data_IF_093582522209
#
_entry.id   IF_093582522209
#
_cell.length_a   1.000
_cell.length_b   1.000
_cell.length_c   1.000
_cell.angle_alpha   90.00
_cell.angle_beta   90.00
_cell.angle_gamma   90.00
#
_symmetry.space_group_name_H-M   'P 1'
#
loop_
_entity.id
_entity.type
_entity.pdbx_description
1 polymer ?
#
# COMPACT_ATOMS: atom_id res chain seq x y z
N UNK A 1 -40.28 -50.24 2.43
CA UNK A 1 -39.09 -49.54 2.80
C UNK A 1 -38.67 -49.65 1.66
N UNK A 2 -37.75 -48.45 1.25
CA UNK A 2 -36.85 -48.61 0.36
C UNK A 2 -35.73 -47.45 1.07
N UNK A 3 -34.58 -47.80 0.87
CA UNK A 3 -33.09 -47.53 1.34
C UNK A 3 -32.77 -46.17 0.98
N UNK A 4 -32.92 -45.56 2.23
CA UNK A 4 -31.18 -44.44 2.65
C UNK A 4 -29.75 -44.72 2.11
N UNK A 5 -29.25 -44.32 1.01
CA UNK A 5 -27.93 -44.35 1.03
C UNK A 5 -27.80 -43.79 -0.72
N UNK A 6 -27.58 -42.32 -0.64
CA UNK A 6 -26.39 -41.86 -1.52
C UNK A 6 -26.46 -40.31 -1.25
N UNK A 7 -25.98 -39.52 -0.02
CA UNK A 7 -25.53 -38.25 0.23
C UNK A 7 -24.69 -38.26 0.69
N UNK A 8 -23.43 -38.33 0.67
CA UNK A 8 -22.24 -38.33 1.86
C UNK A 8 -21.23 -37.84 0.95
N UNK A 9 -21.09 -37.69 -0.41
CA UNK A 9 -19.60 -37.53 -1.00
C UNK A 9 -18.93 -36.83 -1.81
N UNK A 10 -19.92 -35.64 -1.49
CA UNK A 10 -20.08 -34.54 -2.26
C UNK A 10 -19.78 -33.06 -1.59
N UNK A 11 -19.54 -33.25 -0.35
CA UNK A 11 -18.86 -31.83 0.11
C UNK A 11 -17.22 -32.07 0.42
N UNK A 12 -16.61 -33.25 0.52
CA UNK A 12 -15.28 -32.89 1.05
C UNK A 12 -14.09 -32.96 -0.38
N UNK A 13 -14.90 -32.96 -1.73
CA UNK A 13 -14.02 -32.40 -2.35
C UNK A 13 -13.50 -30.83 -3.01
N UNK A 14 -14.91 -30.07 -2.45
CA UNK A 14 -14.53 -28.78 -2.57
C UNK A 14 -13.66 -28.12 -1.49
N UNK A 15 -13.77 -28.55 -0.39
CA UNK A 15 -12.82 -28.47 0.59
C UNK A 15 -11.49 -27.96 0.52
N UNK A 16 -10.78 -29.40 -0.44
CA UNK A 16 -9.36 -29.70 -0.53
C UNK A 16 -8.65 -28.94 -1.82
N UNK A 17 -9.55 -28.08 -2.37
CA UNK A 17 -9.22 -27.17 -3.75
C UNK A 17 -9.16 -25.73 -3.15
N UNK A 18 -9.15 -25.52 -1.84
CA UNK A 18 -9.25 -24.01 -1.61
C UNK A 18 -7.96 -23.69 -0.76
N UNK A 19 -7.36 -25.01 0.08
CA UNK A 19 -6.14 -24.95 0.50
C UNK A 19 -4.83 -25.06 -0.38
N UNK A 20 -5.00 -25.16 -0.90
CA UNK A 20 -3.48 -25.53 -2.14
C UNK A 20 -3.01 -24.31 -3.10
N UNK A 21 -3.78 -23.07 -3.10
CA UNK A 21 -3.26 -21.89 -4.02
C UNK A 21 -2.34 -20.68 -2.98
N UNK A 22 -1.23 -21.03 -2.39
CA UNK A 22 -0.56 -19.86 -2.20
C UNK A 22 0.32 -19.71 -3.44
N UNK A 23 -0.04 -18.54 -3.76
CA UNK A 23 1.11 -17.79 -4.93
C UNK A 23 2.10 -16.98 -3.71
N UNK A 24 3.63 -17.13 -4.64
CA UNK A 24 4.49 -16.43 -4.64
C UNK A 24 5.26 -15.73 -5.10
N UNK A 25 5.56 -14.52 -4.92
CA UNK A 25 6.45 -13.41 -5.97
C UNK A 25 7.96 -13.75 -6.18
N UNK A 26 8.42 -13.72 -6.92
CA UNK A 26 9.52 -13.73 -7.18
C UNK A 26 10.21 -12.17 -8.10
N UNK A 27 11.38 -11.88 -6.87
CA UNK A 27 11.58 -10.49 -7.14
C UNK A 27 12.97 -10.38 -7.86
N UNK A 28 13.24 -10.26 -9.48
CA UNK A 28 14.49 -10.33 -9.87
C UNK A 28 15.12 -9.02 -10.22
N UNK A 29 15.95 -8.62 -9.70
CA UNK A 29 16.43 -7.40 -10.18
C UNK A 29 17.06 -7.37 -11.27
N UNK A 30 16.64 -7.28 -12.82
CA UNK A 30 16.81 -6.42 -14.12
C UNK A 30 17.83 -5.20 -13.70
N UNK A 31 19.19 -5.33 -14.05
CA UNK A 31 20.04 -3.94 -14.35
C UNK A 31 19.36 -3.25 -15.50
N UNK A 32 18.52 -2.20 -15.40
CA UNK A 32 18.29 -1.21 -16.47
C UNK A 32 19.63 -0.34 -17.04
N UNK A 33 19.92 -0.03 -17.94
CA UNK A 33 20.74 1.16 -18.06
C UNK A 33 20.55 2.24 -17.32
N UNK A 34 20.56 2.94 -16.42
CA UNK A 34 19.72 4.60 -16.02
C UNK A 34 20.07 5.15 -16.98
N UNK A 35 19.52 5.77 -18.20
CA UNK A 35 19.74 6.98 -18.47
C UNK A 35 19.62 7.95 -17.39
N UNK A 36 20.52 8.45 -16.95
CA UNK A 36 20.75 9.50 -16.07
C UNK A 36 20.41 10.78 -16.83
N UNK A 37 19.20 11.09 -16.43
CA UNK A 37 18.95 12.76 -16.69
C UNK A 37 19.64 13.08 -15.57
N UNK A 38 20.48 13.83 -16.06
CA UNK A 38 21.63 14.67 -15.20
C UNK A 38 20.72 15.88 -14.37
N UNK A 39 19.51 15.46 -13.41
CA UNK A 39 19.14 16.62 -12.72
C UNK A 39 20.44 17.09 -11.71
N UNK A 40 21.65 17.56 -12.22
CA UNK A 40 22.09 17.79 -11.19
C UNK A 40 21.71 19.07 -10.11
N UNK A 41 20.94 18.58 -9.34
CA UNK A 41 20.34 19.32 -8.24
C UNK A 41 21.62 19.07 -6.92
N UNK A 42 21.99 20.56 -6.41
CA UNK A 42 22.60 20.12 -5.33
C UNK A 42 22.22 20.13 -3.93
N UNK A 43 22.87 18.70 -3.29
CA UNK A 43 22.41 17.90 -2.59
C UNK A 43 21.86 18.80 -1.27
N UNK A 44 21.91 19.72 -1.12
CA UNK A 44 22.53 20.79 -0.14
C UNK A 44 21.32 20.94 0.69
N UNK A 45 19.87 21.15 0.21
CA UNK A 45 18.64 21.73 0.85
C UNK A 45 17.57 21.15 0.27
N UNK A 46 16.99 19.96 0.59
CA UNK A 46 16.05 19.35 0.27
C UNK A 46 15.08 19.59 1.61
N UNK A 47 14.13 20.43 0.96
CA UNK A 47 12.96 20.58 2.37
C UNK A 47 12.69 19.91 2.95
N UNK A 48 12.59 19.43 3.87
CA UNK A 48 12.15 18.25 4.74
C UNK A 48 10.47 19.41 5.49
N UNK A 49 9.99 19.35 4.47
CA UNK A 49 8.35 20.08 5.39
C UNK A 49 7.41 18.85 5.44
N UNK A 50 7.73 17.81 6.05
CA UNK A 50 6.74 16.67 7.11
C UNK A 50 5.79 17.14 8.40
N UNK A 51 4.54 16.83 8.33
CA UNK A 51 4.00 16.96 9.51
C UNK A 51 5.07 16.03 10.59
N UNK A 52 5.09 16.41 11.59
CA UNK A 52 4.82 16.15 13.50
C UNK A 52 4.36 14.63 13.41
N UNK A 53 4.94 13.58 13.53
CA UNK A 53 3.88 12.37 13.80
C UNK A 53 4.75 11.87 15.08
N UNK A 54 4.01 11.19 15.46
CA UNK A 54 4.52 9.79 17.01
C UNK A 54 3.80 8.25 16.34
N UNK A 55 4.49 7.35 16.54
CA UNK A 55 4.01 6.28 16.06
C UNK A 55 3.36 5.76 18.12
N UNK A 56 2.88 4.96 18.18
CA UNK A 56 2.39 4.66 19.82
C UNK A 56 1.65 3.45 19.58
N UNK A 57 1.55 2.60 20.53
CA UNK A 57 1.45 1.14 20.58
C UNK A 57 1.71 -0.18 19.66
N UNK A 58 3.12 0.79 19.18
CA UNK A 58 3.82 -0.78 18.17
C UNK A 58 4.62 -1.61 19.13
N UNK A 59 4.76 -2.55 18.88
CA UNK A 59 4.33 -3.58 17.10
C UNK A 59 3.20 -3.83 17.05
N UNK A 60 2.00 -3.97 18.15
CA UNK A 60 0.95 -4.56 17.95
C UNK A 60 -0.32 -3.75 17.49
N UNK A 61 -0.78 -3.29 18.00
CA UNK A 61 -1.69 -2.51 17.59
C UNK A 61 -1.13 -0.94 17.33
N UNK A 62 -0.31 -0.35 16.47
CA UNK A 62 0.51 0.61 16.25
C UNK A 62 -0.29 1.84 15.29
N UNK A 63 -0.78 2.79 16.18
CA UNK A 63 -1.15 4.00 15.32
C UNK A 63 -0.46 5.34 15.61
N UNK A 64 -0.52 6.07 14.04
CA UNK A 64 -0.41 7.05 14.09
C UNK A 64 -0.59 8.57 14.66
N UNK A 65 0.17 9.30 15.06
CA UNK A 65 -0.40 10.35 15.63
C UNK A 65 0.40 11.54 14.88
N UNK A 66 -0.33 12.14 13.77
CA UNK A 66 0.28 13.29 13.35
C UNK A 66 -0.66 14.44 13.59
N UNK A 67 0.31 15.71 14.01
CA UNK A 67 0.12 16.95 13.63
C UNK A 67 -0.22 17.62 13.04
N UNK A 68 -1.11 18.46 12.19
CA UNK A 68 -1.24 19.21 11.10
C UNK A 68 -0.94 20.67 11.37
N UNK A 69 -0.20 21.49 10.69
CA UNK A 69 -0.56 22.65 10.72
C UNK A 69 -1.73 23.17 9.67
N UNK A 70 -1.92 25.03 10.63
CA UNK A 70 -2.96 25.08 9.32
C UNK A 70 -2.89 24.86 7.91
N UNK A 71 -3.44 24.82 7.10
CA UNK A 71 -3.69 24.37 5.54
C UNK A 71 -2.66 23.31 5.46
N UNK A 72 -2.23 22.45 6.31
CA UNK A 72 -1.14 21.22 6.07
C UNK A 72 -2.34 20.21 5.68
N UNK A 73 -2.23 19.52 4.87
CA UNK A 73 -2.92 18.17 4.36
C UNK A 73 -2.78 16.57 4.49
N UNK A 74 -3.02 15.75 4.88
CA UNK A 74 -2.97 14.25 4.71
C UNK A 74 -4.02 13.37 4.27
N UNK A 75 -3.88 12.50 3.14
CA UNK A 75 -5.20 12.15 2.62
C UNK A 75 -4.70 10.52 3.32
N UNK A 76 -5.74 9.63 3.15
CA UNK A 76 -6.17 8.91 4.03
C UNK A 76 -7.05 7.84 3.37
N UNK A 77 -6.80 6.52 3.27
CA UNK A 77 -7.86 5.16 2.82
C UNK A 77 -8.84 5.47 3.76
N UNK A 78 -10.18 5.19 3.36
CA UNK A 78 -11.05 4.91 4.46
C UNK A 78 -10.97 3.57 5.15
N UNK A 79 -11.83 4.40 6.34
CA UNK A 79 -11.65 3.14 7.78
C UNK A 79 -10.49 3.28 8.08
N UNK A 80 -9.32 4.04 7.79
CA UNK A 80 -8.01 4.06 8.71
C UNK A 80 -8.01 5.24 9.71
N UNK A 81 -9.19 6.18 9.51
CA UNK A 81 -9.15 7.27 10.60
C UNK A 81 -9.32 7.45 11.55
N UNK A 82 -8.67 6.85 13.39
CA UNK A 82 -8.93 6.70 14.29
C UNK A 82 -10.03 7.93 15.50
N UNK A 83 -9.27 8.68 15.49
CA UNK A 83 -10.12 9.94 15.86
C UNK A 83 -9.55 11.24 15.30
N UNK A 84 -9.54 12.19 15.42
CA UNK A 84 -9.60 13.63 14.84
C UNK A 84 -9.89 14.94 15.88
N UNK A 85 -9.03 15.90 16.00
CA UNK A 85 -9.70 17.17 16.48
C UNK A 85 -10.65 17.59 15.68
N UNK A 86 -12.48 18.54 16.68
CA UNK A 86 -12.86 19.11 15.74
C UNK A 86 -12.83 20.04 14.44
N UNK A 87 -11.64 20.77 14.78
CA UNK A 87 -11.60 21.77 13.84
C UNK A 87 -10.50 21.23 12.32
N UNK A 88 -10.32 20.01 12.37
CA UNK A 88 -9.73 19.59 11.05
C UNK A 88 -10.71 19.30 10.03
N UNK A 89 -10.82 20.05 8.66
CA UNK A 89 -11.85 20.02 7.91
C UNK A 89 -11.69 18.49 6.49
N UNK A 90 -12.91 17.76 6.55
CA UNK A 90 -12.51 16.12 5.95
C UNK A 90 -13.31 16.79 4.33
N UNK A 91 -12.45 16.42 3.55
CA UNK A 91 -13.02 16.10 1.95
C UNK A 91 -12.72 14.94 1.49
N UNK A 92 -13.78 13.90 1.28
CA UNK A 92 -14.02 12.53 0.20
C UNK A 92 -13.58 13.48 -1.24
N UNK A 93 -12.20 12.43 -1.55
CA UNK A 93 -11.74 13.06 -2.99
C UNK A 93 -11.61 11.68 -3.45
N UNK A 94 -11.69 12.17 -4.78
CA UNK A 94 -11.21 10.48 -5.97
C UNK A 94 -10.05 11.00 -6.57
N UNK A 95 -8.69 11.22 -5.77
CA UNK A 95 -7.46 11.27 -6.25
C UNK A 95 -7.20 10.32 -7.36
N UNK A 96 -6.91 10.24 -8.14
CA UNK A 96 -6.42 9.24 -9.19
C UNK A 96 -7.42 9.54 -10.13
N UNK A 97 -6.85 9.85 -11.19
CA UNK A 97 -7.78 10.78 -12.30
C UNK A 97 -8.33 9.48 -13.22
N UNK A 98 -9.67 8.87 -12.76
CA UNK A 98 -10.48 7.81 -13.50
C UNK A 98 -11.06 8.56 -14.82
N UNK A 99 -10.64 8.35 -15.84
CA UNK A 99 -11.41 8.68 -17.17
C UNK A 99 -12.22 8.07 -16.91
N UNK A 100 -13.67 8.77 -17.12
CA UNK A 100 -15.23 7.78 -16.23
C UNK A 100 -15.59 6.79 -17.41
N UNK A 101 -14.30 6.29 -18.12
CA UNK A 101 -14.68 4.79 -18.99
C UNK A 101 -14.07 3.32 -17.74
N UNK A 102 -13.54 3.72 -17.01
CA UNK A 102 -12.76 2.80 -16.09
C UNK A 102 -13.47 2.56 -14.98
N UNK A 103 -14.47 3.66 -14.64
CA UNK A 103 -15.56 3.78 -13.35
C UNK A 103 -16.54 2.71 -13.00
N UNK A 104 -16.77 1.76 -14.68
CA UNK A 104 -17.33 0.51 -14.44
C UNK A 104 -16.43 -0.74 -14.17
N UNK A 105 -15.38 -0.75 -13.90
CA UNK A 105 -14.43 -1.63 -14.01
C UNK A 105 -13.80 -1.96 -12.35
N UNK A 106 -13.42 -0.54 -11.60
CA UNK A 106 -13.42 -0.67 -10.54
C UNK A 106 -14.32 -0.76 -9.32
N UNK A 107 -15.83 -0.60 -9.92
CA UNK A 107 -17.00 -0.63 -8.92
C UNK A 107 -16.77 -2.39 -8.17
N UNK A 108 -15.97 -3.27 -8.70
CA UNK A 108 -16.02 -4.49 -8.07
C UNK A 108 -14.69 -5.21 -7.07
N UNK A 109 -13.97 -4.27 -7.42
CA UNK A 109 -12.40 -4.33 -6.03
C UNK A 109 -11.59 -3.39 -5.92
N UNK A 110 -12.09 -2.89 -4.98
CA UNK A 110 -11.47 -1.68 -4.36
C UNK A 110 -11.41 -0.10 -4.35
N UNK A 111 -12.70 0.32 -4.78
CA UNK A 111 -12.36 2.15 -4.80
C UNK A 111 -11.75 2.72 -3.81
N UNK A 112 -10.60 3.23 -3.66
CA UNK A 112 -9.87 3.52 -3.01
C UNK A 112 -10.49 5.04 -2.67
N UNK A 113 -11.92 4.86 -2.04
CA UNK A 113 -12.02 6.20 -1.68
C UNK A 113 -10.80 7.10 -0.40
N UNK A 114 -10.50 8.18 -0.69
CA UNK A 114 -9.39 8.68 -0.07
C UNK A 114 -9.89 9.92 0.25
N UNK A 115 -10.05 10.26 2.22
CA UNK A 115 -10.29 11.64 2.15
C UNK A 115 -9.32 12.26 3.03
N UNK A 116 -9.46 13.70 2.31
CA UNK A 116 -8.44 14.54 2.35
C UNK A 116 -8.73 15.37 4.05
N UNK A 117 -7.67 14.95 4.81
CA UNK A 117 -7.79 16.06 6.16
C UNK A 117 -6.75 16.98 6.23
N UNK A 118 -7.44 18.13 5.99
CA UNK A 118 -6.55 19.68 6.40
C UNK A 118 -6.70 19.98 8.03
N UNK A 119 -5.92 20.36 8.27
CA UNK A 119 -6.24 21.19 9.76
C UNK A 119 -6.15 23.20 9.14
N UNK A 120 -6.87 23.36 9.97
CA UNK A 120 -8.00 24.84 10.19
C UNK A 120 -7.08 25.57 11.09
N UNK A 121 -6.54 25.15 12.54
CA UNK A 121 -5.47 25.66 13.37
C UNK A 121 -4.21 25.24 13.45
N UNK A 122 -3.42 26.12 14.44
CA UNK A 122 -2.03 26.07 14.12
C UNK A 122 -1.74 24.41 14.43
N UNK A 123 -2.65 24.00 15.38
CA UNK A 123 -1.98 22.41 15.93
C UNK A 123 -3.64 21.67 15.19
N UNK A 124 -3.55 20.69 15.09
CA UNK A 124 -4.38 19.92 14.71
C UNK A 124 -3.66 18.47 15.03
N UNK A 125 -4.24 17.99 15.83
CA UNK A 125 -4.34 16.51 15.89
C UNK A 125 -4.90 15.40 15.35
N UNK A 126 -4.74 14.40 14.85
CA UNK A 126 -5.36 13.13 13.72
C UNK A 126 -4.35 12.09 14.15
N UNK A 127 -5.35 11.01 14.34
CA UNK A 127 -4.59 9.34 14.70
C UNK A 127 -5.19 8.77 13.14
N UNK A 128 -4.31 7.79 12.77
CA UNK A 128 -4.30 6.85 12.00
C UNK A 128 -4.36 5.04 12.49
N UNK A 129 -4.92 4.59 12.42
CA UNK A 129 -4.37 3.27 12.75
C UNK A 129 -5.32 1.74 11.57
N UNK A 130 -4.98 0.31 11.81
CA UNK A 130 -5.16 -0.25 10.50
C UNK A 130 -6.08 -0.99 11.83
N UNK A 131 -6.72 -1.70 11.06
CA UNK A 131 -8.01 -2.52 11.85
C UNK A 131 -7.49 -4.18 12.18
N UNK A 132 -6.36 -4.21 11.15
CA UNK A 132 -5.67 -5.69 11.94
C UNK A 132 -4.50 -5.05 12.67
N UNK A 133 -4.38 -6.14 13.81
CA UNK A 133 -3.07 -5.80 14.43
C UNK A 133 -1.96 -5.83 13.20
N UNK A 134 -1.06 -4.86 14.54
CA UNK A 134 0.52 -5.18 13.98
C UNK A 134 0.93 -3.39 14.08
N UNK A 135 2.11 -3.53 12.84
CA UNK A 135 3.06 -2.15 13.06
C UNK A 135 2.41 -1.29 12.01
N UNK A 136 3.58 -0.02 12.03
CA UNK A 136 3.46 0.90 11.05
C UNK A 136 4.30 1.27 10.17
N UNK A 137 4.78 1.11 9.37
CA UNK A 137 6.35 1.31 8.89
C UNK A 137 5.92 2.78 8.41
N UNK A 138 6.88 3.92 8.54
CA UNK A 138 6.83 5.28 7.94
C UNK A 138 7.72 5.24 6.75
N UNK A 139 7.23 5.08 5.82
CA UNK A 139 8.24 5.30 4.76
C UNK A 139 8.61 6.67 3.80
N UNK A 140 9.77 7.60 4.14
CA UNK A 140 9.64 8.63 3.14
C UNK A 140 10.06 8.38 1.99
N UNK A 141 9.38 9.45 1.07
CA UNK A 141 9.43 9.42 -0.16
C UNK A 141 10.36 10.49 -0.62
N UNK A 142 11.42 10.56 -1.38
CA UNK A 142 12.39 11.62 -1.65
C UNK A 142 11.70 12.23 -3.47
N UNK A 143 12.02 13.23 -3.34
CA UNK A 143 11.68 13.55 -4.97
C UNK A 143 12.69 12.52 -6.10
N UNK A 144 11.31 12.08 -7.24
CA UNK A 144 11.80 11.20 -7.53
C UNK A 144 12.09 9.76 -7.60
N UNK A 145 11.85 9.21 -6.00
CA UNK A 145 11.12 7.72 -5.45
C UNK A 145 10.07 7.56 -5.70
N UNK A 146 10.13 6.16 -6.62
CA UNK A 146 8.74 4.90 -6.86
C UNK A 146 9.01 4.16 -6.02
N UNK A 147 7.74 4.11 -5.30
CA UNK A 147 7.38 2.76 -4.72
C UNK A 147 6.13 2.01 -4.57
N UNK A 148 6.06 1.02 -5.10
CA UNK A 148 4.98 -0.45 -5.50
C UNK A 148 4.47 -0.55 -3.77
N UNK A 149 3.62 -0.60 -3.40
CA UNK A 149 3.21 -0.95 -1.82
C UNK A 149 1.90 -1.81 -2.01
N UNK A 150 1.51 -2.50 -1.15
CA UNK A 150 0.35 -3.22 -1.06
C UNK A 150 -0.80 -2.44 -0.50
N UNK A 151 -2.04 -2.49 -1.62
CA UNK A 151 -3.08 -1.33 -1.38
C UNK A 151 -3.72 -1.67 -0.06
N UNK A 152 -3.57 -2.83 0.47
CA UNK A 152 -4.33 -3.29 1.53
C UNK A 152 -3.63 -2.22 3.05
N UNK A 153 -2.53 -1.78 2.69
CA UNK A 153 -1.67 -1.70 3.83
C UNK A 153 -1.49 -0.56 3.62
N UNK A 154 -1.53 0.39 2.88
CA UNK A 154 -1.97 2.28 2.69
C UNK A 154 -2.67 2.37 3.56
N UNK A 155 -2.39 3.39 4.93
CA UNK A 155 -2.92 3.61 5.76
C UNK A 155 -3.40 5.51 5.47
N UNK A 156 -2.14 6.69 5.54
CA UNK A 156 -1.83 8.00 5.00
C UNK A 156 -1.01 7.88 4.63
N UNK A 157 -0.96 9.31 3.70
CA UNK A 157 0.50 9.93 3.41
C UNK A 157 0.18 11.66 3.17
N UNK A 158 1.29 12.15 2.98
CA UNK A 158 1.28 13.51 2.66
C UNK A 158 0.87 13.62 1.00
N UNK A 159 0.36 15.06 1.08
CA UNK A 159 -0.23 15.74 -0.01
C UNK A 159 0.75 16.00 -1.53
N UNK A 160 2.07 15.94 -1.09
CA UNK A 160 2.54 16.26 -2.34
C UNK A 160 3.21 14.42 -2.90
N UNK A 161 2.27 13.71 -2.57
CA UNK A 161 2.73 12.46 -3.39
C UNK A 161 1.83 11.99 -4.14
N UNK A 162 1.51 11.20 -5.18
CA UNK A 162 0.79 10.69 -6.08
C UNK A 162 0.54 9.47 -5.90
N UNK A 163 -0.67 9.11 -5.95
CA UNK A 163 -0.79 7.58 -5.43
C UNK A 163 -1.68 6.93 -6.43
N UNK A 164 -1.35 5.93 -6.95
CA UNK A 164 -2.09 5.29 -8.25
C UNK A 164 -2.35 4.17 -7.62
N UNK A 165 -3.31 4.03 -7.97
CA UNK A 165 -4.24 2.70 -8.12
C UNK A 165 -3.54 1.32 -9.68
N UNK A 166 -2.60 0.95 -9.32
CA UNK A 166 -2.19 -0.47 -10.26
C UNK A 166 -2.78 -1.06 -10.05
N UNK A 167 -3.37 -2.11 -10.70
CA UNK A 167 -3.71 -3.45 -10.68
C UNK A 167 -3.12 -4.09 -11.78
N UNK A 168 -2.00 -4.65 -11.52
CA UNK A 168 -0.50 -5.53 -12.65
C UNK A 168 -1.71 -6.69 -13.19
N UNK A 169 -2.19 -7.06 -13.98
CA UNK A 169 -3.02 -7.78 -14.53
C UNK A 169 -2.03 -9.49 -15.22
N UNK A 170 -1.09 -9.18 -14.81
CA UNK A 170 0.28 -10.31 -14.85
C UNK A 170 -0.53 -11.43 -13.96
N UNK A 171 -1.22 -12.13 -13.82
CA UNK A 171 -1.26 -13.63 -13.00
C UNK A 171 -2.82 -13.76 -13.03
N UNK A 172 -4.06 -12.31 -13.68
CA UNK A 172 -5.28 -12.92 -12.91
C UNK A 172 -6.12 -14.27 -13.28
N UNK A 173 -5.24 -14.66 -13.96
CA UNK A 173 -6.03 -16.26 -14.20
C UNK A 173 -6.13 -16.88 -12.58
N UNK A 174 -5.98 -16.89 -11.18
CA UNK A 174 -6.38 -17.48 -10.20
C UNK A 174 -6.71 -16.43 -9.25
N UNK A 175 -7.54 -16.13 -9.31
CA UNK A 175 -8.55 -16.08 -8.07
C UNK A 175 -8.03 -14.62 -7.56
N UNK A 176 -6.66 -14.44 -6.46
CA UNK A 176 -6.45 -13.62 -5.65
C UNK A 176 -5.78 -12.82 -6.35
N UNK A 177 -6.08 -11.64 -7.46
CA UNK A 177 -5.13 -10.32 -8.14
C UNK A 177 -4.75 -9.77 -6.23
N UNK A 178 -3.37 -9.53 -6.18
CA UNK A 178 -2.84 -8.76 -5.44
C UNK A 178 -3.03 -6.93 -5.73
N UNK A 179 -3.80 -6.32 -5.69
CA UNK A 179 -3.72 -4.94 -5.33
C UNK A 179 -2.90 -4.20 -4.94
N UNK A 180 -1.90 -3.79 -5.61
CA UNK A 180 -1.02 -2.99 -5.83
C UNK A 180 -1.50 -1.56 -6.06
N UNK A 181 -0.52 -0.55 -5.13
CA UNK A 181 -0.74 1.06 -5.42
C UNK A 181 0.58 1.70 -5.39
N UNK A 182 1.10 2.58 -6.50
CA UNK A 182 2.14 3.22 -6.91
C UNK A 182 2.13 4.34 -5.89
N UNK A 183 3.09 4.96 -5.42
CA UNK A 183 3.55 6.05 -4.48
C UNK A 183 4.68 6.59 -5.41
N UNK A 184 4.39 8.00 -5.55
CA UNK A 184 5.26 8.15 -6.33
C UNK A 184 5.36 9.76 -5.82
N UNK A 185 7.10 10.44 -5.94
CA UNK A 185 7.21 11.96 -5.38
C UNK A 185 8.37 12.78 -6.45
N UNK A 186 7.28 13.57 -7.54
CA UNK A 186 7.16 14.11 -8.74
C UNK A 186 7.42 15.73 -8.22
N UNK A 187 7.90 16.01 -6.65
CA UNK A 187 7.41 17.65 -6.53
C UNK A 187 9.48 17.85 -6.14
N UNK A 188 9.82 18.58 -5.53
CA UNK A 188 10.53 19.07 -4.69
C UNK A 188 11.32 18.68 -3.38
N UNK A 189 10.37 18.94 -2.80
CA UNK A 189 9.98 17.90 -1.06
C UNK A 189 9.95 16.24 -1.25
N UNK A 190 10.55 16.40 0.36
CA UNK A 190 10.60 15.15 1.27
C UNK A 190 8.57 14.64 1.07
N UNK A 191 7.83 13.44 0.75
CA UNK A 191 6.69 13.11 1.24
C UNK A 191 6.51 11.85 2.24
N UNK A 192 5.92 11.77 3.18
CA UNK A 192 5.78 10.43 3.60
C UNK A 192 4.36 10.07 3.35
N UNK A 193 4.42 8.69 3.34
CA UNK A 193 3.64 7.18 3.64
C UNK A 193 3.71 6.16 4.83
N UNK A 194 2.23 6.17 5.18
CA UNK A 194 2.61 5.30 6.66
C UNK A 194 1.85 4.02 6.63
N UNK A 195 2.66 3.32 6.49
CA UNK A 195 1.89 1.98 5.56
C UNK A 195 1.43 0.52 7.03
N UNK A 196 0.66 0.31 7.12
CA UNK A 196 0.04 -0.99 8.26
C UNK A 196 1.06 -2.08 7.71
N UNK A 197 1.55 -2.74 8.31
CA UNK A 197 2.15 -4.16 8.65
C UNK A 197 0.78 -5.52 9.33
N UNK A 198 0.58 -6.48 8.85
CA UNK A 198 0.32 -7.36 9.72
C UNK A 198 1.63 -8.21 10.60
N UNK A 199 0.97 -7.98 11.63
CA UNK A 199 3.02 -7.97 12.84
C UNK A 199 3.37 -7.33 12.69
N UNK A 200 4.91 -7.75 12.46
CA UNK A 200 6.34 -6.61 12.50
C UNK A 200 6.42 -6.74 10.90
N UNK A 201 7.26 -6.00 10.53
CA UNK A 201 8.00 -5.82 9.26
C UNK A 201 9.12 -6.41 8.92
N UNK A 202 10.26 -6.76 8.19
CA UNK A 202 11.13 -7.02 8.03
C UNK A 202 11.41 -6.17 6.27
N UNK A 203 12.94 -5.30 6.26
CA UNK A 203 13.78 -4.98 5.17
C UNK A 203 14.90 -5.97 4.77
N UNK A 204 14.22 -6.41 3.46
CA UNK A 204 15.68 -6.92 2.47
C UNK A 204 15.74 -5.95 1.24
N UNK A 205 17.43 -5.74 1.54
CA UNK A 205 18.00 -5.01 0.11
C UNK A 205 18.78 -6.56 -0.49
N UNK A 206 17.86 -6.24 -2.21
CA UNK A 206 18.70 -7.34 -2.75
C UNK A 206 20.08 -6.44 -3.52
N UNK A 207 21.23 -7.66 -3.52
CA UNK A 207 22.25 -7.43 -3.95
C UNK A 207 21.79 -7.45 -5.61
N UNK A 208 23.01 -6.92 -6.58
CA UNK A 208 23.08 -6.89 -7.99
C UNK A 208 22.33 -8.58 -8.78
N UNK A 209 21.61 -8.85 -9.68
CA UNK A 209 21.10 -10.06 -9.50
C UNK A 209 20.57 -11.05 -8.10
N UNK A 210 20.52 -10.89 -7.46
CA UNK A 210 20.29 -11.35 -5.79
C UNK A 210 18.15 -11.61 -6.27
N UNK A 211 18.03 -13.19 -6.32
CA UNK A 211 16.51 -13.37 -6.51
C UNK A 211 16.30 -13.42 -4.74
N UNK A 212 14.89 -12.87 -4.65
CA UNK A 212 13.70 -13.71 -2.99
C UNK A 212 12.94 -13.87 -3.69
N UNK A 213 12.25 -14.74 -2.58
CA UNK A 213 10.91 -15.31 -2.96
C UNK A 213 10.18 -14.95 -1.68
N UNK A 214 9.40 -14.46 -2.04
CA UNK A 214 8.31 -13.72 -1.02
C UNK A 214 6.85 -13.77 -1.29
N UNK A 215 6.06 -14.48 0.10
CA UNK A 215 4.45 -14.91 -0.51
C UNK A 215 3.46 -13.59 -0.52
N UNK A 216 3.23 -13.89 -1.64
CA UNK A 216 2.26 -12.36 -2.09
C UNK A 216 1.19 -11.53 -0.91
N UNK A 217 0.80 -12.57 0.33
CA UNK A 217 -0.12 -11.95 1.35
C UNK A 217 0.84 -11.04 2.37
N UNK A 218 2.05 -11.31 2.22
CA UNK A 218 2.91 -10.67 2.99
C UNK A 218 3.84 -9.65 2.28
N UNK A 219 3.90 -9.01 1.29
CA UNK A 219 4.44 -8.15 0.78
C UNK A 219 3.65 -6.96 1.10
N UNK A 220 4.53 -6.19 1.43
CA UNK A 220 4.61 -4.71 2.42
C UNK A 220 4.58 -3.70 1.34
N UNK A 221 5.55 -3.34 0.83
CA UNK A 221 6.56 -2.47 -0.09
C UNK A 221 7.76 -2.78 -1.06
N UNK A 222 7.85 -2.00 -2.07
CA UNK A 222 9.26 -1.88 -2.58
C UNK A 222 9.51 -0.79 -3.30
N UNK A 223 11.13 -1.07 -3.91
CA UNK A 223 10.99 -0.03 -5.38
C UNK A 223 10.56 -0.29 -6.23
N UNK A 224 10.16 0.38 -7.37
CA UNK A 224 9.50 0.25 -9.04
C UNK A 224 10.33 -0.27 -9.81
N UNK A 225 11.72 -0.33 -9.23
CA UNK A 225 12.87 -0.55 -10.26
C UNK A 225 12.84 -1.98 -9.84
N UNK A 226 12.66 -2.85 -9.63
CA UNK A 226 12.42 -3.87 -9.09
C UNK A 226 11.71 -4.76 -9.81
N UNK A 227 11.86 -5.76 -10.71
CA UNK A 227 11.28 -6.54 -11.73
C UNK A 227 11.01 -7.60 -10.56
N UNK A 228 9.28 -8.04 -10.79
CA UNK A 228 9.19 -9.18 -10.17
C UNK A 228 8.18 -9.70 -11.02
N UNK A 229 8.10 -11.34 -10.46
CA UNK A 229 7.22 -12.24 -11.38
C UNK A 229 6.90 -12.84 -10.42
N UNK A 230 5.16 -13.36 -10.88
CA UNK A 230 4.36 -14.00 -9.80
C UNK A 230 4.74 -15.94 -10.94
N UNK A 231 4.51 -16.22 -9.67
CA UNK A 231 4.73 -18.08 -9.86
C UNK A 231 3.75 -18.68 -8.85
N UNK A 232 3.52 -20.15 -9.02
CA UNK A 232 3.04 -20.83 -8.80
C UNK A 232 3.60 -21.27 -7.71
N UNK A 233 3.66 -21.86 -6.37
CA UNK A 233 4.87 -22.98 -5.67
C UNK A 233 3.99 -24.24 -5.82
N UNK A 234 4.87 -24.98 -6.40
CA UNK A 234 4.46 -26.52 -6.78
C UNK A 234 4.03 -26.75 -8.24
N UNK A 235 4.39 -28.09 -8.63
CA UNK A 235 3.76 -28.86 -9.70
C UNK A 235 2.82 -29.54 -9.01
N UNK A 236 1.12 -28.97 -9.74
CA UNK A 236 0.45 -30.40 -9.51
C UNK A 236 0.98 -31.18 -10.76
#
# INVERSE_FOLDING_TARGET
MPSRKKQTNNKNKLSKKQVEMKEKILYKHKPEKKKQAKVAGDSSKMKENLPSYKIVNSPAFATVLINLKKGESVFANSNSMSHMDNHIKCKATSKGGIYAGLKRMFLTTTSMFQTEYTGTETNNNIAFASFLPGDILPLKVKPGDKYMVSSNSLICYTSNLDVNGVTRLKGILVGEGIAQTEVSNDTNSVGMVWLASYGGYNKKTLGKGEEFKLDTGLYLCGETDNNYTIGKVGSL
#
